data_IF_837136263476
#
_entry.id   IF_837136263476
#
_cell.length_a   1.000
_cell.length_b   1.000
_cell.length_c   1.000
_cell.angle_alpha   90.00
_cell.angle_beta   90.00
_cell.angle_gamma   90.00
#
_symmetry.space_group_name_H-M   'P 1'
#
loop_
_entity.id
_entity.type
_entity.pdbx_description
1 polymer ?
#
# COMPACT_ATOMS: atom_id res chain seq x y z
N UNK A 1 7.09 -13.31 15.12
CA UNK A 1 8.09 -12.91 14.74
C UNK A 1 8.44 -12.84 13.47
N UNK A 2 8.80 -14.56 12.83
CA UNK A 2 9.07 -14.46 11.67
C UNK A 2 7.64 -14.92 10.61
N UNK A 3 7.53 -13.98 9.31
CA UNK A 3 6.74 -14.38 7.85
C UNK A 3 7.60 -14.30 7.12
N UNK A 4 6.70 -14.30 5.89
CA UNK A 4 7.60 -13.84 4.50
C UNK A 4 6.90 -13.48 3.78
N UNK A 5 7.17 -12.00 3.30
CA UNK A 5 7.00 -11.36 2.74
C UNK A 5 7.80 -10.88 1.33
N UNK A 6 6.95 -10.66 0.03
CA UNK A 6 7.41 -10.10 -1.22
C UNK A 6 6.98 -8.70 -1.66
N UNK A 7 7.78 -8.21 -1.85
CA UNK A 7 8.18 -6.52 -1.84
C UNK A 7 7.74 -5.85 -3.35
N UNK A 8 7.42 -5.30 -3.53
CA UNK A 8 7.95 -4.18 -4.99
C UNK A 8 8.68 -3.14 -4.59
N UNK A 9 9.57 -3.21 -5.33
CA UNK A 9 10.66 -2.23 -5.05
C UNK A 9 10.94 -1.41 -6.59
N UNK A 10 11.13 -0.21 -6.14
CA UNK A 10 11.33 0.78 -7.75
C UNK A 10 12.67 1.37 -7.87
N UNK A 11 13.54 1.68 -8.04
CA UNK A 11 14.68 2.88 -8.59
C UNK A 11 14.33 3.63 -9.46
N UNK A 12 14.00 4.58 -9.60
CA UNK A 12 13.19 5.44 -10.88
C UNK A 12 14.31 6.53 -11.12
N UNK A 13 13.95 7.77 -12.49
CA UNK A 13 14.86 8.79 -12.41
C UNK A 13 14.67 9.59 -11.59
N UNK A 14 15.21 10.62 -10.86
CA UNK A 14 14.68 11.78 -9.95
C UNK A 14 14.07 13.05 -10.33
N UNK A 15 12.34 12.60 -11.05
CA UNK A 15 11.37 13.07 -11.71
C UNK A 15 9.98 12.97 -10.92
N UNK A 16 9.33 13.68 -10.16
CA UNK A 16 8.42 13.74 -9.73
C UNK A 16 7.21 12.89 -10.33
N UNK A 17 6.98 13.66 -11.24
CA UNK A 17 6.07 12.59 -12.33
C UNK A 17 6.34 11.29 -12.87
N UNK A 18 7.81 11.08 -12.52
CA UNK A 18 7.99 9.66 -12.74
C UNK A 18 7.58 9.14 -11.22
N UNK A 19 8.34 9.68 -10.26
CA UNK A 19 7.93 8.50 -9.09
C UNK A 19 6.51 8.50 -8.74
N UNK A 20 5.38 10.02 -9.26
CA UNK A 20 4.02 9.03 -8.97
C UNK A 20 3.56 8.48 -9.73
N UNK A 21 3.91 8.20 -11.40
CA UNK A 21 3.68 7.18 -11.95
C UNK A 21 3.75 5.84 -11.55
N UNK A 22 5.06 5.31 -10.50
CA UNK A 22 5.05 4.33 -10.06
C UNK A 22 4.55 4.07 -9.02
N UNK A 23 4.29 4.92 -8.06
CA UNK A 23 3.38 4.96 -6.82
C UNK A 23 2.32 4.10 -7.50
N UNK A 24 1.70 5.00 -8.23
CA UNK A 24 -0.03 4.51 -9.19
C UNK A 24 0.09 2.74 -8.96
N UNK A 25 1.04 2.85 -10.20
CA UNK A 25 1.57 1.40 -10.37
C UNK A 25 1.54 0.48 -9.38
N UNK A 26 2.44 0.67 -8.44
CA UNK A 26 2.71 -0.30 -7.06
C UNK A 26 1.75 -0.51 -6.60
N UNK A 27 0.71 1.01 -6.19
CA UNK A 27 -0.59 0.50 -5.34
C UNK A 27 -1.76 -0.10 -6.50
N UNK A 28 -1.48 0.09 -7.67
CA UNK A 28 -2.64 -0.87 -8.82
C UNK A 28 -2.39 -2.28 -8.51
N UNK A 29 -1.15 -2.99 -8.71
CA UNK A 29 -0.62 -3.89 -8.59
C UNK A 29 -1.18 -4.66 -7.35
N UNK A 30 -1.17 -4.02 -6.48
CA UNK A 30 -1.55 -4.67 -4.69
C UNK A 30 -3.03 -4.68 -4.80
N UNK A 31 -3.67 -3.82 -5.08
CA UNK A 31 -4.75 -3.74 -5.66
C UNK A 31 -5.41 -5.33 -6.38
N UNK A 32 -4.86 -5.04 -7.68
CA UNK A 32 -5.00 -6.58 -8.22
C UNK A 32 -4.85 -7.51 -7.92
N UNK A 33 -3.69 -7.92 -6.34
CA UNK A 33 -3.87 -8.65 -5.78
C UNK A 33 -4.96 -9.48 -4.94
N UNK A 34 -5.37 -8.21 -4.11
CA UNK A 34 -6.48 -8.46 -3.21
C UNK A 34 -7.93 -8.55 -4.22
N UNK A 35 -8.18 -7.86 -4.92
CA UNK A 35 -9.22 -8.34 -6.15
C UNK A 35 -9.06 -9.92 -6.81
N UNK A 36 -8.20 -10.26 -7.15
CA UNK A 36 -8.19 -11.89 -7.47
C UNK A 36 -7.96 -12.49 -6.36
N UNK A 37 -8.17 -12.25 -5.12
CA UNK A 37 -8.17 -13.06 -4.22
C UNK A 37 -9.73 -12.31 -3.91
N UNK A 38 -10.63 -12.06 -4.61
CA UNK A 38 -11.87 -12.04 -4.02
C UNK A 38 -11.80 -10.86 -2.20
N UNK A 39 -10.85 -10.61 -1.67
CA UNK A 39 -10.96 -9.50 -0.78
C UNK A 39 -11.41 -8.15 -0.87
N UNK A 40 -12.74 -8.15 -0.14
CA UNK A 40 -12.72 -6.44 0.21
C UNK A 40 -12.02 -5.42 1.23
N UNK A 41 -11.43 -4.48 0.82
CA UNK A 41 -10.54 -3.66 0.76
C UNK A 41 -11.04 -2.19 0.67
N UNK A 42 -10.44 -1.58 1.18
CA UNK A 42 -10.42 0.08 0.96
C UNK A 42 -8.73 0.62 1.51
N UNK A 43 -9.12 1.87 0.57
CA UNK A 43 -7.92 2.44 0.43
C UNK A 43 -7.46 3.76 0.99
N UNK A 44 -6.67 4.12 2.13
CA UNK A 44 -6.56 4.86 3.17
C UNK A 44 -5.06 5.74 2.43
N UNK A 45 -5.64 7.12 2.81
CA UNK A 45 -4.39 8.13 2.88
C UNK A 45 -3.86 8.07 4.01
N UNK A 46 -2.32 8.13 4.47
CA UNK A 46 -1.78 8.30 5.71
C UNK A 46 -1.45 9.54 6.08
N UNK A 47 -2.08 9.78 7.24
CA UNK A 47 -1.73 11.03 8.03
C UNK A 47 -0.34 11.46 8.15
N UNK A 48 0.09 13.12 7.93
CA UNK A 48 1.56 13.47 7.48
C UNK A 48 2.43 13.25 9.10
N UNK A 49 1.63 12.81 10.50
CA UNK A 49 2.31 12.66 11.90
C UNK A 49 2.53 10.97 11.67
N UNK A 50 1.37 10.15 10.13
CA UNK A 50 1.92 8.29 11.05
C UNK A 50 2.76 8.18 9.84
N UNK A 51 2.51 8.86 9.00
CA UNK A 51 3.93 8.20 7.92
C UNK A 51 5.56 7.80 7.98
N UNK A 52 5.73 8.45 9.14
CA UNK A 52 7.14 8.14 9.67
C UNK A 52 8.14 9.33 8.70
N UNK A 53 9.57 9.12 8.80
CA UNK A 53 10.47 10.44 8.31
C UNK A 53 10.71 9.83 7.34
N UNK A 54 10.75 10.70 6.13
CA UNK A 54 11.78 10.51 4.56
C UNK A 54 10.36 9.98 3.81
N UNK A 55 8.92 10.20 4.19
CA UNK A 55 8.33 9.36 3.00
C UNK A 55 7.67 10.51 2.54
N UNK A 56 7.07 10.47 1.12
CA UNK A 56 6.36 11.59 1.00
C UNK A 56 5.18 11.50 0.38
N UNK A 57 4.94 10.46 0.41
CA UNK A 57 3.56 10.29 0.31
C UNK A 57 3.40 8.62 1.10
N UNK A 58 2.60 8.15 1.15
CA UNK A 58 1.68 6.76 1.79
C UNK A 58 0.87 6.40 1.73
N UNK A 59 0.51 5.27 1.39
CA UNK A 59 -1.74 4.72 0.91
C UNK A 59 -1.12 3.50 1.90
N UNK A 60 -1.87 3.10 2.63
CA UNK A 60 -1.95 1.80 3.45
C UNK A 60 -3.66 1.10 2.42
N UNK A 61 -3.77 -0.08 2.02
CA UNK A 61 -4.58 -0.96 1.82
C UNK A 61 -5.28 -1.84 3.37
N UNK A 62 -6.64 -2.08 3.23
CA UNK A 62 -6.99 -2.05 4.36
C UNK A 62 -7.68 -3.34 3.99
N UNK A 63 -7.54 -4.46 4.43
CA UNK A 63 -8.83 -5.31 3.91
C UNK A 63 -9.75 -5.98 5.40
N UNK A 64 -10.74 -6.29 5.34
CA UNK A 64 -11.69 -6.64 6.09
C UNK A 64 -11.74 -7.72 6.68
N UNK A 65 -11.80 -7.72 8.50
CA UNK A 65 -11.83 -9.02 8.94
C UNK A 65 -12.87 -9.13 10.06
N UNK A 66 -14.22 -9.92 9.15
CA UNK A 66 -14.99 -9.98 9.90
C UNK A 66 -15.04 -10.93 11.33
N UNK A 67 -14.14 -11.24 12.01
CA UNK A 67 -14.32 -11.59 12.81
C UNK A 67 -14.04 -10.42 14.08
N UNK A 68 -13.50 -9.68 13.76
CA UNK A 68 -12.70 -8.63 14.45
C UNK A 68 -13.71 -7.09 14.24
N UNK A 69 -14.85 -7.33 13.00
CA UNK A 69 -15.65 -6.10 12.92
C UNK A 69 -15.02 -5.19 12.17
N UNK A 70 -13.75 -5.18 11.83
CA UNK A 70 -13.24 -3.79 10.90
C UNK A 70 -11.97 -4.21 10.43
N UNK A 71 -11.48 -3.17 9.18
CA UNK A 71 -10.89 -3.62 8.29
C UNK A 71 -9.27 -3.22 9.40
N UNK A 72 -8.19 -4.57 8.00
CA UNK A 72 -6.76 -4.63 9.17
C UNK A 72 -5.64 -4.34 7.54
N UNK A 73 -4.58 -3.54 8.40
CA UNK A 73 -3.59 -3.62 7.02
C UNK A 73 -2.98 -4.41 6.57
N UNK A 74 -2.81 -4.72 5.30
CA UNK A 74 -2.40 -5.69 4.87
C UNK A 74 -0.97 -5.30 3.55
N UNK A 75 -1.26 -4.34 3.34
CA UNK A 75 -0.42 -3.55 2.20
C UNK A 75 0.33 -1.92 2.76
N UNK A 76 1.23 -1.67 2.36
CA UNK A 76 1.55 -0.32 2.70
C UNK A 76 2.72 0.30 1.38
N UNK A 77 2.18 1.55 0.80
CA UNK A 77 2.94 1.73 -0.78
C UNK A 77 3.40 3.09 -0.27
N UNK A 78 4.99 3.52 -0.67
CA UNK A 78 5.59 4.42 -0.49
C UNK A 78 6.44 5.13 -1.18
#
# INVERSE_FOLDING_TARGET
HEFRKVEQYVLCIADVEESNRWFERMLANSEKILQALELPYRVVEVSTGDMGLGKYRQVDLETWVPSEGRDRETHSCS
#
